data_IF_948159504237
#
_entry.id   IF_948159504237
#
_cell.length_a   1.000
_cell.length_b   1.000
_cell.length_c   1.000
_cell.angle_alpha   90.00
_cell.angle_beta   90.00
_cell.angle_gamma   90.00
#
_symmetry.space_group_name_H-M   'P 1'
#
loop_
_entity.id
_entity.type
_entity.pdbx_description
1 polymer ?
#
# COMPACT_ATOMS: atom_id res chain seq x y z
N UNK A 1 -5.13 -6.85 5.81
CA UNK A 1 -4.33 -5.89 4.23
C UNK A 1 -3.15 -5.54 4.49
N UNK A 2 -2.53 -5.31 3.76
CA UNK A 2 -0.89 -4.90 3.79
C UNK A 2 -0.97 -4.08 2.37
N UNK A 3 -0.40 -2.58 2.09
CA UNK A 3 0.09 -2.08 1.25
C UNK A 3 0.75 -0.90 1.17
N UNK A 4 1.67 -0.46 0.12
CA UNK A 4 2.92 -0.34 0.14
C UNK A 4 2.50 1.03 -1.10
N UNK A 5 2.93 2.26 -0.46
CA UNK A 5 2.40 3.67 -1.24
C UNK A 5 3.89 4.46 -1.37
N UNK A 6 4.33 4.98 -2.44
CA UNK A 6 4.92 6.25 -2.47
C UNK A 6 4.38 7.51 -1.66
N UNK A 7 5.27 7.69 -1.54
CA UNK A 7 4.92 9.31 -0.38
C UNK A 7 5.15 10.62 -1.44
N UNK A 8 5.98 10.62 -2.00
CA UNK A 8 6.22 11.30 -3.34
C UNK A 8 5.09 11.67 -3.95
N UNK A 9 4.83 10.13 -5.05
CA UNK A 9 4.11 10.51 -6.23
C UNK A 9 2.91 10.23 -5.55
N UNK A 10 2.28 9.10 -4.50
CA UNK A 10 1.59 8.48 -4.08
C UNK A 10 1.09 7.38 -4.49
N UNK A 11 1.68 6.87 -5.36
CA UNK A 11 1.77 5.43 -6.39
C UNK A 11 1.14 4.53 -5.22
N UNK A 12 0.48 3.62 -5.18
CA UNK A 12 -0.22 2.89 -4.50
C UNK A 12 0.69 1.39 -5.95
N UNK A 13 1.60 1.02 -4.73
CA UNK A 13 3.22 0.02 -4.97
C UNK A 13 3.02 -1.15 -5.12
N UNK A 14 1.74 -1.58 -4.40
CA UNK A 14 1.26 -2.61 -4.26
C UNK A 14 0.11 -3.08 -3.02
N UNK A 15 -0.95 -4.16 -2.96
CA UNK A 15 -2.09 -4.68 -2.23
C UNK A 15 -2.15 -5.72 -2.04
N UNK A 16 -2.11 -6.13 -0.59
CA UNK A 16 -2.43 -7.76 -0.12
C UNK A 16 -3.40 -7.89 0.72
N UNK A 17 -4.12 -8.77 0.93
CA UNK A 17 -4.97 -9.19 2.03
C UNK A 17 -4.67 -10.65 2.48
N UNK A 18 -4.27 -10.66 3.78
CA UNK A 18 -4.38 -11.96 4.41
C UNK A 18 -4.99 -12.37 5.26
N UNK A 19 -5.43 -13.95 5.73
CA UNK A 19 -6.28 -14.01 7.36
C UNK A 19 -6.31 -13.57 8.15
N UNK A 20 -4.62 -13.51 8.36
CA UNK A 20 -3.72 -12.96 9.63
C UNK A 20 -2.79 -11.95 9.31
N UNK A 21 -3.16 -10.97 10.33
CA UNK A 21 -2.20 -10.40 10.22
C UNK A 21 -0.44 -10.86 11.33
N UNK A 22 0.79 -10.70 10.66
CA UNK A 22 1.98 -10.94 11.53
C UNK A 22 2.97 -10.46 10.60
N UNK A 23 4.22 -10.94 11.28
CA UNK A 23 5.43 -10.58 10.52
C UNK A 23 6.05 -11.21 9.47
N UNK A 24 5.60 -12.70 8.84
CA UNK A 24 5.70 -13.20 8.39
C UNK A 24 4.77 -13.10 6.98
N UNK A 25 3.85 -12.59 7.08
CA UNK A 25 3.20 -11.76 5.95
C UNK A 25 3.86 -10.60 5.54
N UNK A 26 4.00 -9.75 6.28
CA UNK A 26 4.84 -8.70 6.30
C UNK A 26 5.98 -8.61 5.22
N UNK A 27 6.58 -9.71 5.43
CA UNK A 27 7.86 -10.32 4.84
C UNK A 27 7.89 -10.45 3.38
N UNK A 28 6.51 -11.48 3.77
CA UNK A 28 6.13 -12.02 2.34
C UNK A 28 5.71 -10.85 0.81
N UNK A 29 5.03 -9.83 1.67
CA UNK A 29 4.56 -8.63 0.75
C UNK A 29 5.34 -8.02 0.30
N UNK A 30 6.51 -7.59 1.36
CA UNK A 30 7.81 -6.84 0.77
C UNK A 30 8.61 -7.43 0.11
N UNK A 31 8.92 -8.99 -0.19
CA UNK A 31 9.58 -9.65 -0.90
C UNK A 31 8.57 -9.05 -2.73
N UNK A 32 7.09 -9.53 -2.47
CA UNK A 32 6.48 -9.32 -3.56
C UNK A 32 6.58 -7.96 -4.31
N UNK A 33 7.14 -6.64 -2.82
CA UNK A 33 7.18 -6.03 -3.94
C UNK A 33 8.75 -5.09 -4.20
N UNK A 34 9.32 -6.41 -3.71
CA UNK A 34 10.95 -6.12 -4.62
C UNK A 34 11.23 -6.89 -5.35
N UNK A 35 10.19 -7.44 -5.66
CA UNK A 35 10.13 -8.48 -7.34
C UNK A 35 10.09 -7.31 -8.43
N UNK A 36 8.62 -6.48 -8.21
CA UNK A 36 8.14 -5.47 -9.28
C UNK A 36 8.60 -4.60 -9.36
N UNK A 37 9.52 -3.53 -8.19
CA UNK A 37 9.82 -2.95 -8.39
C UNK A 37 11.70 -2.64 -7.53
N UNK A 38 12.20 -1.75 -7.45
CA UNK A 38 13.17 -1.10 -7.72
C UNK A 38 13.18 -0.47 -6.18
N UNK A 39 13.84 -1.24 -5.08
CA UNK A 39 13.69 -1.03 -4.21
C UNK A 39 15.31 -0.37 -3.21
N UNK A 40 16.27 -0.05 -4.21
CA UNK A 40 17.50 -0.24 -3.61
C UNK A 40 18.30 1.41 -2.84
N UNK A 41 17.05 2.42 -3.21
CA UNK A 41 17.20 3.85 -2.67
C UNK A 41 15.92 3.73 -2.03
N UNK A 42 15.28 3.00 -1.03
CA UNK A 42 14.03 3.24 -1.17
C UNK A 42 13.95 2.90 0.75
N UNK A 43 13.61 4.25 1.15
CA UNK A 43 13.21 3.88 3.00
C UNK A 43 11.91 3.64 3.43
N UNK A 44 12.00 2.53 3.71
CA UNK A 44 10.29 2.51 4.52
C UNK A 44 10.07 2.16 5.50
N UNK A 45 8.49 3.52 5.76
CA UNK A 45 8.17 3.91 6.95
C UNK A 45 6.76 3.10 7.19
N UNK A 46 7.32 2.38 8.77
CA UNK A 46 6.59 1.40 8.92
C UNK A 46 5.97 1.76 10.55
N UNK A 47 4.78 1.20 10.99
CA UNK A 47 4.33 1.84 12.29
C UNK A 47 4.68 0.60 13.38
N UNK A 48 5.23 -0.30 13.35
CA UNK A 48 5.79 -1.15 14.41
C UNK A 48 6.84 -1.49 14.60
N UNK A 49 7.46 -2.49 15.37
CA UNK A 49 8.52 -3.25 15.33
C UNK A 49 8.84 -4.73 14.75
N UNK A 50 7.57 -4.80 14.38
CA UNK A 50 7.55 -5.93 13.87
C UNK A 50 7.76 -5.98 12.43
N UNK A 51 7.05 -4.60 11.69
CA UNK A 51 7.25 -4.65 10.36
C UNK A 51 8.86 -4.24 10.09
N UNK A 52 9.26 -3.81 11.11
CA UNK A 52 11.26 -3.41 11.14
C UNK A 52 11.56 -4.46 11.08
N UNK A 53 11.44 -5.46 11.77
CA UNK A 53 12.09 -7.00 11.69
C UNK A 53 11.83 -7.56 10.52
N UNK A 54 10.51 -7.07 9.89
CA UNK A 54 10.37 -8.33 8.36
C UNK A 54 11.28 -7.34 7.50
N UNK A 55 11.60 -5.81 7.47
CA UNK A 55 12.23 -5.30 6.78
C UNK A 55 13.79 -5.93 6.60
N UNK A 56 14.41 -5.81 7.91
CA UNK A 56 15.55 -6.36 8.11
C UNK A 56 15.90 -8.04 7.87
N UNK A 57 14.51 -8.77 7.68
CA UNK A 57 14.88 -10.09 7.27
C UNK A 57 15.08 -10.14 5.72
N UNK A 58 14.60 -9.40 4.93
CA UNK A 58 14.72 -9.22 3.72
C UNK A 58 15.93 -8.12 3.34
N UNK A 59 16.55 -7.94 4.17
CA UNK A 59 17.59 -6.47 3.61
C UNK A 59 17.14 -5.51 3.45
N UNK A 60 16.31 -5.09 3.39
CA UNK A 60 15.82 -3.63 2.62
C UNK A 60 15.54 -2.59 4.58
N UNK A 61 16.36 -1.22 4.14
CA UNK A 61 16.08 -0.15 4.75
C UNK A 61 14.69 0.00 5.35
N UNK A 62 14.96 0.44 6.43
CA UNK A 62 13.53 1.20 7.37
C UNK A 62 13.61 1.90 8.50
N UNK A 63 12.82 2.91 8.19
CA UNK A 63 12.58 4.29 9.87
C UNK A 63 11.41 4.37 10.49
N UNK A 64 11.30 4.65 11.48
CA UNK A 64 10.00 4.77 12.01
C UNK A 64 10.02 6.18 12.22
N UNK A 65 8.93 6.23 11.10
CA UNK A 65 8.48 7.94 11.05
C UNK A 65 6.97 7.96 11.34
N UNK A 66 6.88 8.90 12.29
CA UNK A 66 5.56 9.45 12.86
C UNK A 66 4.49 10.22 12.29
N UNK A 67 4.93 11.39 11.46
CA UNK A 67 4.48 12.73 10.95
C UNK A 67 3.54 12.02 9.71
N UNK A 68 4.44 11.04 8.91
CA UNK A 68 4.22 10.64 7.73
C UNK A 68 2.79 9.43 7.85
N UNK A 69 2.96 8.69 8.96
CA UNK A 69 2.31 8.18 9.52
C UNK A 69 0.89 8.44 9.19
N UNK A 70 0.62 10.20 9.46
CA UNK A 70 -0.93 10.44 9.76
C UNK A 70 -1.47 10.47 8.26
N UNK A 71 -0.46 10.76 7.41
CA UNK A 71 -0.82 10.46 6.02
C UNK A 71 -1.36 9.33 5.37
N UNK A 72 -0.45 8.21 5.52
CA UNK A 72 -0.49 7.33 5.61
C UNK A 72 -1.85 6.49 5.62
N UNK A 73 -1.75 6.72 7.05
CA UNK A 73 -2.83 6.37 8.53
C UNK A 73 -4.55 7.04 7.80
N UNK A 74 -4.69 8.07 7.54
CA UNK A 74 -5.66 8.58 6.69
C UNK A 74 -5.79 8.10 5.42
N UNK A 75 -5.33 7.36 4.67
CA UNK A 75 -5.44 7.40 3.35
C UNK A 75 -5.94 5.20 3.91
N UNK A 76 -5.21 4.69 4.39
CA UNK A 76 -5.75 3.89 4.81
C UNK A 76 -6.47 3.31 5.38
N UNK A 77 -7.55 4.51 6.04
CA UNK A 77 -8.58 4.61 6.89
C UNK A 77 -9.63 4.96 5.76
N UNK A 78 -9.94 5.43 4.64
CA UNK A 78 -10.48 5.54 3.37
C UNK A 78 -10.91 4.46 2.92
N UNK A 79 -9.29 3.87 2.14
CA UNK A 79 -9.54 2.64 1.60
C UNK A 79 -10.05 1.68 2.49
N UNK A 80 -10.11 1.09 3.48
CA UNK A 80 -10.84 0.33 5.00
C UNK A 80 -12.08 0.55 4.43
N UNK A 81 -12.83 1.85 4.50
CA UNK A 81 -14.27 2.43 4.63
C UNK A 81 -15.04 2.22 3.00
N UNK A 82 -13.78 2.00 1.93
CA UNK A 82 -14.20 1.82 0.70
C UNK A 82 -14.66 0.52 0.49
N UNK A 83 -13.47 -0.36 0.94
CA UNK A 83 -13.61 -1.84 0.86
C UNK A 83 -14.79 -2.52 2.21
N UNK A 84 -14.82 -1.82 3.48
CA UNK A 84 -16.80 -2.19 4.19
C UNK A 84 -17.52 -1.94 3.23
N UNK A 85 -17.27 -0.59 2.79
CA UNK A 85 -19.03 -0.36 1.76
C UNK A 85 -19.11 -1.55 0.86
N UNK A 86 -17.99 -1.72 0.10
CA UNK A 86 -18.32 -2.71 -0.95
C UNK A 86 -18.49 -4.01 -0.39
N UNK A 87 -18.09 -4.46 0.63
CA UNK A 87 -17.94 -5.68 1.28
C UNK A 87 -19.61 -5.51 1.76
N UNK A 88 -19.93 -4.88 2.21
CA UNK A 88 -21.70 -4.76 2.78
C UNK A 88 -22.64 -4.89 1.80
N UNK A 89 -22.12 -3.93 0.16
CA UNK A 89 -22.71 -4.66 -0.52
C UNK A 89 -22.39 -5.91 -1.29
N UNK A 90 -21.46 -6.32 -1.03
CA UNK A 90 -21.40 -7.45 -1.68
C UNK A 90 -20.91 -8.90 -1.18
N UNK A 91 -21.54 -9.70 -1.15
CA UNK A 91 -21.06 -11.20 -0.03
C UNK A 91 -20.41 -11.96 -1.11
N UNK A 92 -18.81 -11.36 -1.14
CA UNK A 92 -17.70 -11.89 -1.99
C UNK A 92 -16.85 -13.17 -1.46
N UNK A 93 -16.05 -13.82 -2.27
CA UNK A 93 -15.18 -14.75 -1.94
C UNK A 93 -13.95 -14.16 -2.12
N UNK A 94 -12.78 -15.10 -1.61
CA UNK A 94 -11.68 -14.18 -1.61
C UNK A 94 -11.02 -13.50 -2.83
N UNK A 95 -10.98 -15.02 -4.03
CA UNK A 95 -10.86 -14.25 -5.36
C UNK A 95 -11.44 -13.09 -5.64
N UNK A 96 -12.81 -12.54 -5.06
CA UNK A 96 -13.80 -11.43 -5.38
C UNK A 96 -13.01 -10.11 -4.50
N UNK A 97 -12.78 -10.56 -3.82
CA UNK A 97 -11.66 -9.41 -2.82
C UNK A 97 -10.79 -9.06 -3.45
N UNK A 98 -9.95 -10.03 -4.24
CA UNK A 98 -8.70 -9.35 -5.17
C UNK A 98 -8.92 -8.67 -6.36
N UNK A 99 -9.42 -9.37 -7.20
CA UNK A 99 -10.17 -8.70 -8.49
C UNK A 99 -10.56 -7.25 -8.65
N UNK A 100 -11.60 -6.78 -7.05
CA UNK A 100 -11.69 -5.70 -6.60
C UNK A 100 -10.20 -4.84 -6.35
N UNK A 101 -9.80 -5.44 -5.16
CA UNK A 101 -8.28 -4.62 -5.21
C UNK A 101 -7.37 -4.33 -6.60
N UNK A 102 -7.58 -5.15 -7.33
CA UNK A 102 -6.71 -4.83 -8.56
C UNK A 102 -7.39 -3.72 -9.51
N UNK A 103 -8.86 -3.81 -9.32
CA UNK A 103 -9.64 -2.72 -10.45
C UNK A 103 -9.55 -1.03 -9.00
N UNK A 104 -9.23 -1.48 -7.97
CA UNK A 104 -9.20 -0.18 -7.32
C UNK A 104 -8.08 0.02 -7.21
N UNK A 105 -6.71 -0.70 -7.01
CA UNK A 105 -5.59 -0.03 -7.47
C UNK A 105 -5.48 0.79 -9.08
N UNK A 106 -5.80 0.08 -10.03
CA UNK A 106 -5.75 0.91 -11.21
C UNK A 106 -6.73 2.11 -11.20
N UNK A 107 -7.92 2.12 -10.65
CA UNK A 107 -8.71 3.43 -10.49
C UNK A 107 -7.81 4.68 -9.69
N UNK A 108 -7.41 3.98 -8.78
CA UNK A 108 -6.50 4.37 -7.87
C UNK A 108 -5.22 5.71 -8.24
N UNK A 109 -4.77 4.41 -9.03
CA UNK A 109 -3.20 5.04 -9.88
C UNK A 109 -3.44 6.09 -10.91
N UNK A 110 -4.63 5.53 -11.60
CA UNK A 110 -4.56 6.14 -13.34
C UNK A 110 -6.18 7.24 -13.28
N UNK A 111 -6.83 7.07 -12.52
CA UNK A 111 -8.24 8.10 -13.03
C UNK A 111 -8.66 8.36 -11.82
N UNK A 112 -8.03 8.35 -10.78
CA UNK A 112 -8.51 9.47 -9.48
C UNK A 112 -7.06 10.51 -9.26
N UNK A 113 -7.64 11.61 -9.48
CA UNK A 113 -6.77 12.79 -9.65
C UNK A 113 -6.01 13.34 -7.61
N UNK A 114 -4.96 13.92 -7.14
CA UNK A 114 -5.07 14.46 -6.07
C UNK A 114 -4.38 15.34 -5.60
N UNK A 115 -4.79 16.34 -4.91
CA UNK A 115 -4.85 18.00 -4.76
C UNK A 115 -3.44 17.57 -4.15
N UNK A 116 -2.95 16.75 -3.44
CA UNK A 116 -1.43 16.75 -2.76
C UNK A 116 -0.24 16.94 -3.78
N UNK A 117 -0.42 16.70 -5.40
CA UNK A 117 0.15 16.55 -6.60
C UNK A 117 -0.30 17.04 -7.65
N UNK A 118 -0.90 17.97 -7.71
CA UNK A 118 -1.54 19.40 -8.13
C UNK A 118 -2.53 18.96 -9.34
N UNK A 119 -3.63 18.02 -8.22
CA UNK A 119 -4.44 16.80 -9.35
C UNK A 119 -4.01 16.34 -10.10
N UNK A 120 -2.88 15.57 -10.66
CA UNK A 120 -2.63 14.95 -11.45
C UNK A 120 -2.80 13.49 -10.53
N UNK A 121 -2.71 12.47 -11.60
CA UNK A 121 -2.94 11.09 -11.15
C UNK A 121 -1.51 10.29 -10.49
N UNK A 122 -1.65 9.46 -9.63
CA UNK A 122 0.01 8.98 -9.01
C UNK A 122 0.90 8.64 -10.65
N UNK A 123 0.14 8.00 -11.82
CA UNK A 123 1.16 7.53 -12.58
C UNK A 123 1.21 8.82 -13.46
N UNK A 124 0.78 10.11 -13.60
CA UNK A 124 1.43 10.96 -13.86
C UNK A 124 2.39 12.15 -13.10
N UNK A 125 2.25 11.54 -12.32
CA UNK A 125 3.67 12.20 -10.85
C UNK A 125 4.93 11.44 -11.33
N UNK A 126 4.20 10.37 -11.31
CA UNK A 126 5.57 9.09 -11.44
C UNK A 126 6.56 9.76 -12.34
N UNK A 127 5.44 9.76 -13.84
CA UNK A 127 6.23 9.80 -14.88
C UNK A 127 6.98 11.37 -15.40
N UNK A 128 6.74 12.05 -14.33
CA UNK A 128 7.37 13.75 -14.90
C UNK A 128 8.80 13.77 -14.04
#
# INVERSE_FOLDING_TARGET
MYAAIDTETKLLLDIDVFDRHGTDQAAEVLGHLAEKHDLSDAVFLVDGYGYWTALFRIGLSGQLNYTERNLIQKWFHTLKQRIDRFHTSWVGSRPSVQQWLEQFVHYYNRQRPHQSIDNRTPVEEELN
#
